data_IF_179502595241
#
_entry.id   IF_179502595241
#
_cell.length_a   1.000
_cell.length_b   1.000
_cell.length_c   1.000
_cell.angle_alpha   90.00
_cell.angle_beta   90.00
_cell.angle_gamma   90.00
#
_symmetry.space_group_name_H-M   'P 1'
#
loop_
_entity.id
_entity.type
_entity.pdbx_description
1 polymer ?
#
# COMPACT_ATOMS: atom_id res chain seq x y z
N UNK A 1 21.39 -10.00 -1.31
CA UNK A 1 20.75 -10.41 -0.98
C UNK A 1 19.19 -9.33 -1.05
N UNK A 2 18.39 -9.76 -1.79
CA UNK A 2 17.48 -9.15 -2.43
C UNK A 2 15.96 -9.49 -1.96
N UNK A 3 15.69 -8.98 -0.75
CA UNK A 3 14.24 -9.42 -0.04
C UNK A 3 13.10 -9.61 -1.05
N UNK A 4 12.59 -10.77 -1.20
CA UNK A 4 11.66 -10.74 -2.14
C UNK A 4 10.19 -10.37 -1.17
N UNK A 5 9.27 -10.17 -2.87
CA UNK A 5 7.95 -9.58 -1.92
C UNK A 5 7.11 -10.21 -1.16
N UNK A 6 7.28 -11.77 -0.88
CA UNK A 6 7.06 -12.39 0.21
C UNK A 6 6.88 -12.05 1.54
N UNK A 7 7.58 -11.14 2.30
CA UNK A 7 7.27 -10.54 3.78
C UNK A 7 6.68 -8.87 3.90
N UNK A 8 6.63 -8.61 2.98
CA UNK A 8 5.83 -6.86 2.37
C UNK A 8 4.61 -6.59 2.69
N UNK A 9 3.57 -7.52 2.68
CA UNK A 9 2.58 -7.20 2.66
C UNK A 9 2.05 -7.67 3.72
N UNK A 10 2.91 -8.32 4.97
CA UNK A 10 2.12 -8.68 6.37
C UNK A 10 2.85 -7.24 7.31
N UNK A 11 3.82 -7.20 7.23
CA UNK A 11 4.83 -6.10 7.69
C UNK A 11 3.94 -4.25 7.37
N UNK A 12 3.33 -4.31 5.92
CA UNK A 12 2.91 -2.58 5.78
C UNK A 12 1.05 -3.08 6.40
N UNK A 13 1.20 -4.44 6.36
CA UNK A 13 -0.44 -4.22 7.34
C UNK A 13 -0.46 -4.25 8.62
N UNK A 14 0.71 -5.08 9.21
CA UNK A 14 0.58 -4.93 10.52
C UNK A 14 1.21 -3.15 11.26
N UNK A 15 1.82 -2.59 10.53
CA UNK A 15 2.35 -1.49 10.60
C UNK A 15 1.40 -0.32 10.46
N UNK A 16 0.40 -0.66 9.70
CA UNK A 16 -1.04 0.13 9.63
C UNK A 16 -1.47 -0.06 10.77
N UNK A 17 -2.29 -1.12 10.83
CA UNK A 17 -2.93 -1.70 12.35
C UNK A 17 -2.32 -0.87 13.29
N UNK A 18 -1.31 -1.27 13.82
CA UNK A 18 -0.55 -0.92 14.65
C UNK A 18 -0.36 0.30 14.84
N UNK A 19 -0.31 1.13 13.93
CA UNK A 19 0.28 2.64 13.87
C UNK A 19 -1.17 3.55 13.26
N UNK A 20 -1.77 3.16 12.66
CA UNK A 20 -2.80 3.62 11.87
C UNK A 20 -4.52 3.32 12.97
N UNK A 21 -4.64 2.25 13.21
CA UNK A 21 -5.76 1.93 14.07
C UNK A 21 -5.71 2.13 15.21
N UNK A 22 -4.75 1.46 16.39
CA UNK A 22 -4.09 0.88 17.04
C UNK A 22 -3.90 2.44 18.34
N UNK A 23 -3.05 3.22 17.28
CA UNK A 23 -2.35 4.25 18.56
C UNK A 23 -2.82 5.85 17.82
N UNK A 24 -3.97 5.98 17.80
CA UNK A 24 -4.98 7.31 17.63
C UNK A 24 -4.29 8.32 18.64
N UNK A 25 -3.24 8.76 18.73
CA UNK A 25 -2.99 9.82 19.82
C UNK A 25 -2.92 10.91 19.20
N UNK A 26 -2.70 12.04 19.80
CA UNK A 26 -2.57 13.51 19.15
C UNK A 26 -1.68 13.34 17.66
N UNK A 27 -2.26 13.84 16.64
CA UNK A 27 -2.93 14.95 16.40
C UNK A 27 -4.40 14.88 15.63
N UNK A 28 -5.20 14.05 16.48
CA UNK A 28 -6.72 13.04 16.29
C UNK A 28 -7.96 14.52 15.64
N UNK A 29 -7.54 15.65 16.89
CA UNK A 29 -8.68 17.05 16.00
C UNK A 29 -8.21 17.31 14.79
N UNK A 30 -6.47 17.53 14.46
CA UNK A 30 -6.23 18.15 13.15
C UNK A 30 -6.67 17.23 11.75
N UNK A 31 -6.11 15.64 12.09
CA UNK A 31 -6.86 14.87 11.29
C UNK A 31 -8.20 14.78 11.26
N UNK A 32 -8.99 14.75 12.16
CA UNK A 32 -10.98 14.39 12.01
C UNK A 32 -10.82 15.56 10.64
N UNK A 33 -10.54 17.04 11.15
CA UNK A 33 -10.77 17.79 10.03
C UNK A 33 -10.28 17.85 8.95
N UNK A 34 -8.74 17.23 8.62
CA UNK A 34 -8.52 16.93 7.58
C UNK A 34 -9.31 16.45 6.48
N UNK A 35 -9.94 15.16 7.11
CA UNK A 35 -10.78 14.14 6.76
C UNK A 35 -12.02 14.31 6.12
N UNK A 36 -12.52 15.33 7.32
CA UNK A 36 -13.90 16.50 6.97
C UNK A 36 -13.80 16.86 5.36
N UNK A 37 -12.87 17.92 5.34
CA UNK A 37 -12.29 18.48 4.31
C UNK A 37 -12.14 17.94 2.95
N UNK A 38 -11.41 16.70 3.45
CA UNK A 38 -11.06 15.94 2.39
C UNK A 38 -12.38 15.27 1.56
N UNK A 39 -12.95 14.46 2.52
CA UNK A 39 -14.44 13.86 1.65
C UNK A 39 -15.25 14.91 1.25
N UNK A 40 -15.14 16.40 1.43
CA UNK A 40 -15.91 17.13 0.77
C UNK A 40 -15.54 17.48 -0.56
N UNK A 41 -13.77 17.62 -1.15
CA UNK A 41 -13.26 17.71 -1.84
C UNK A 41 -13.86 16.86 -2.85
N UNK A 42 -13.40 15.39 -2.11
CA UNK A 42 -13.56 13.68 -3.24
C UNK A 42 -15.41 13.79 -3.23
N UNK A 43 -16.21 14.16 -2.77
CA UNK A 43 -17.84 13.98 -2.56
C UNK A 43 -17.78 12.99 -2.36
N UNK A 44 -17.34 12.23 -1.01
CA UNK A 44 -17.90 11.07 -0.30
C UNK A 44 -19.13 10.94 -0.05
N UNK A 45 -19.80 9.65 0.12
CA UNK A 45 -21.22 9.68 0.42
C UNK A 45 -21.41 9.97 2.18
N UNK A 46 -22.85 10.53 2.57
CA UNK A 46 -22.77 11.08 3.76
C UNK A 46 -22.61 10.49 5.13
N UNK A 47 -21.57 9.40 4.82
CA UNK A 47 -21.26 8.27 6.39
C UNK A 47 -20.14 8.64 6.85
N UNK A 48 -20.32 10.26 7.12
CA UNK A 48 -18.88 11.09 7.68
C UNK A 48 -18.60 10.82 8.90
N UNK A 49 -18.94 9.64 9.77
CA UNK A 49 -18.18 9.38 11.08
C UNK A 49 -17.16 8.08 10.37
N UNK A 50 -17.67 7.01 10.15
CA UNK A 50 -16.96 5.88 9.36
C UNK A 50 -15.66 5.90 8.76
N UNK A 51 -16.34 6.93 7.68
CA UNK A 51 -15.29 8.01 6.81
C UNK A 51 -14.42 8.37 7.30
N UNK A 52 -14.82 9.49 8.42
CA UNK A 52 -13.46 10.13 9.00
C UNK A 52 -12.61 9.28 10.16
N UNK A 53 -12.96 8.08 10.49
CA UNK A 53 -12.27 7.25 11.71
C UNK A 53 -11.65 6.52 10.26
N UNK A 54 -12.16 5.85 8.97
CA UNK A 54 -10.86 5.33 8.46
C UNK A 54 -9.38 6.01 7.78
N UNK A 55 -10.46 7.27 7.17
CA UNK A 55 -9.22 8.30 7.09
C UNK A 55 -8.52 8.90 7.88
N UNK A 56 -8.48 9.00 8.88
CA UNK A 56 -7.69 9.22 10.55
C UNK A 56 -6.86 7.74 10.38
N UNK A 57 -6.99 6.84 10.06
CA UNK A 57 -6.58 5.35 9.90
C UNK A 57 -5.33 5.85 8.90
N UNK A 58 -5.71 6.13 8.14
CA UNK A 58 -4.71 6.73 6.85
C UNK A 58 -3.39 7.60 7.15
N UNK A 59 -4.83 8.53 7.73
CA UNK A 59 -3.44 10.32 8.15
C UNK A 59 -2.50 9.39 8.89
N UNK A 60 -2.70 8.40 10.09
CA UNK A 60 -1.34 8.47 11.35
C UNK A 60 -0.64 7.18 10.65
N UNK A 61 -1.16 6.50 9.89
CA UNK A 61 -0.19 5.46 9.07
C UNK A 61 1.03 6.49 8.32
N UNK A 62 0.70 7.51 7.57
CA UNK A 62 1.57 8.56 6.85
C UNK A 62 2.02 8.97 7.77
N UNK A 63 1.91 9.40 9.07
CA UNK A 63 2.50 10.30 9.98
C UNK A 63 3.53 9.32 10.48
N UNK A 64 3.23 8.23 10.62
CA UNK A 64 4.35 7.06 11.35
C UNK A 64 5.22 6.86 9.93
N UNK A 65 4.81 6.82 8.61
CA UNK A 65 5.85 6.62 7.64
C UNK A 65 7.13 7.76 7.89
N UNK A 66 6.05 8.71 8.07
CA UNK A 66 7.19 9.98 8.02
C UNK A 66 8.10 10.21 9.12
N UNK A 67 7.83 10.02 10.30
CA UNK A 67 8.36 9.48 11.28
C UNK A 67 9.74 8.39 11.82
N UNK A 68 9.51 7.04 10.78
CA UNK A 68 10.38 6.02 11.09
C UNK A 68 11.76 6.13 10.45
N UNK A 69 12.27 6.33 11.13
CA UNK A 69 13.79 6.85 10.94
C UNK A 69 14.42 5.63 10.55
N UNK A 70 14.41 4.22 10.81
CA UNK A 70 14.66 2.96 10.49
C UNK A 70 14.45 2.35 9.24
N UNK A 71 13.26 3.18 8.10
CA UNK A 71 12.93 2.55 7.03
C UNK A 71 13.44 2.52 6.08
N UNK A 72 14.35 1.63 5.76
CA UNK A 72 15.03 1.66 3.96
C UNK A 72 13.93 2.42 2.84
N UNK A 73 14.30 2.59 1.93
CA UNK A 73 13.65 2.88 0.57
C UNK A 73 13.22 1.85 0.12
N UNK A 74 12.99 0.87 0.19
CA UNK A 74 12.58 -0.56 -0.17
C UNK A 74 11.45 -0.74 0.54
N UNK A 75 11.47 -0.92 1.54
CA UNK A 75 10.25 -0.71 2.94
C UNK A 75 9.19 0.22 2.97
N UNK A 76 10.02 1.71 2.58
CA UNK A 76 9.05 3.04 2.29
C UNK A 76 8.40 2.66 1.22
N UNK A 77 8.97 2.48 -0.48
CA UNK A 77 8.37 2.03 -1.58
C UNK A 77 7.16 1.37 -1.23
N UNK A 78 7.30 0.50 -0.62
CA UNK A 78 5.87 -0.52 -0.01
C UNK A 78 5.26 -0.11 0.67
N UNK A 79 5.98 0.45 1.92
CA UNK A 79 4.55 0.78 2.97
C UNK A 79 3.86 1.90 2.14
N UNK A 80 4.17 3.02 1.11
CA UNK A 80 3.69 3.93 0.28
C UNK A 80 2.57 3.15 -0.50
N UNK A 81 2.85 2.01 -1.50
CA UNK A 81 1.85 1.40 -2.10
C UNK A 81 1.03 0.64 -1.44
N UNK A 82 0.92 0.40 -0.34
CA UNK A 82 -0.01 -0.26 0.96
C UNK A 82 -0.94 0.94 1.62
N UNK A 83 0.04 1.67 1.54
CA UNK A 83 -1.16 3.72 1.98
C UNK A 83 -2.19 3.95 0.39
N UNK A 84 -1.58 4.06 -0.48
CA UNK A 84 -2.35 4.01 -2.06
C UNK A 84 -3.45 3.16 -2.25
N UNK A 85 -3.23 1.76 -1.77
CA UNK A 85 -4.18 1.06 -1.71
C UNK A 85 -5.56 0.88 -0.26
N UNK A 86 -5.09 1.55 0.90
CA UNK A 86 -5.95 1.93 1.60
C UNK A 86 -6.59 3.07 1.61
N UNK A 87 -5.96 4.41 0.49
CA UNK A 87 -6.72 5.78 -0.20
C UNK A 87 -7.39 5.12 -0.99
N UNK A 88 -7.46 4.20 -1.79
CA UNK A 88 -8.20 3.59 -2.62
C UNK A 88 -9.78 3.03 -2.15
N UNK A 89 -9.16 2.11 -1.30
CA UNK A 89 -10.48 1.18 -0.36
C UNK A 89 -11.33 2.39 0.58
N UNK A 90 -10.84 3.17 0.97
CA UNK A 90 -11.69 4.43 1.60
C UNK A 90 -12.64 4.74 0.50
N UNK A 91 -12.58 5.03 -0.63
CA UNK A 91 -13.06 5.82 -1.89
C UNK A 91 -14.00 4.64 -2.34
N UNK A 92 -13.40 3.32 -2.29
CA UNK A 92 -14.43 2.60 -3.09
C UNK A 92 -15.15 2.38 -1.83
N UNK A 93 -15.46 1.66 -0.78
CA UNK A 93 -16.22 1.93 0.57
C UNK A 93 -17.15 3.45 0.67
N UNK A 94 -16.69 4.24 0.87
CA UNK A 94 -17.61 5.35 1.13
C UNK A 94 -18.01 6.11 0.06
N UNK A 95 -17.48 6.14 -1.36
CA UNK A 95 -17.52 6.44 -2.80
C UNK A 95 -16.42 7.67 -2.67
N UNK A 96 -16.34 8.64 -3.80
CA UNK A 96 -15.38 9.83 -3.82
C UNK A 96 -14.82 9.79 -5.46
N UNK A 97 -14.86 10.66 -6.03
CA UNK A 97 -14.35 11.09 -6.93
C UNK A 97 -13.08 11.79 -7.08
N UNK A 98 -11.83 10.39 -6.94
CA UNK A 98 -10.25 11.22 -7.88
C UNK A 98 -10.80 11.09 -9.20
N UNK A 99 -9.51 10.87 -10.01
CA UNK A 99 -9.07 10.74 -11.23
C UNK A 99 -8.36 9.73 -11.30
N UNK A 100 -6.95 10.51 -10.45
CA UNK A 100 -5.86 9.04 -10.33
C UNK A 100 -5.39 9.22 -8.60
N UNK A 101 -4.55 8.09 -8.24
CA UNK A 101 -3.71 8.05 -6.87
C UNK A 101 -3.21 9.54 -6.80
N UNK A 102 -2.59 10.24 -7.60
CA UNK A 102 -1.88 11.31 -7.38
C UNK A 102 -2.65 12.21 -7.31
N UNK A 103 -4.10 12.53 -8.04
CA UNK A 103 -5.19 13.46 -7.20
C UNK A 103 -5.61 13.26 -5.98
N UNK A 104 -5.73 12.41 -5.59
CA UNK A 104 -6.37 11.90 -4.53
C UNK A 104 -5.70 12.53 -3.16
N UNK A 105 -4.49 11.72 -3.61
CA UNK A 105 -3.26 12.36 -2.62
C UNK A 105 -2.92 14.04 -2.48
N UNK A 106 -2.88 14.86 -3.47
CA UNK A 106 -2.64 15.62 -3.53
C UNK A 106 -4.29 16.42 -2.66
N UNK A 107 -5.25 15.93 -3.15
CA UNK A 107 -6.37 16.63 -2.34
C UNK A 107 -7.11 16.04 -1.02
N UNK A 108 -6.16 15.15 -0.38
CA UNK A 108 -5.92 14.66 1.06
C UNK A 108 -4.78 15.74 1.96
N UNK A 109 -3.97 16.00 0.85
CA UNK A 109 -2.78 16.69 1.51
C UNK A 109 -3.13 18.73 1.33
N UNK A 110 -4.31 18.85 0.45
CA UNK A 110 -4.34 20.24 0.31
C UNK A 110 -4.45 21.03 1.70
N UNK A 111 -3.62 21.76 2.16
CA UNK A 111 -3.87 22.13 3.51
C UNK A 111 -5.20 23.05 3.58
N UNK A 112 -5.41 23.33 4.61
CA UNK A 112 -6.85 23.99 5.27
C UNK A 112 -6.84 25.43 6.77
N UNK A 113 -6.73 26.54 5.33
CA UNK A 113 -7.06 27.59 5.65
C UNK A 113 -8.11 27.57 6.70
N UNK A 114 -7.32 28.35 7.90
CA UNK A 114 -8.00 28.62 9.26
C UNK A 114 -7.37 27.55 10.17
N UNK A 115 -6.42 26.64 10.00
CA UNK A 115 -5.77 25.44 11.26
C UNK A 115 -5.15 26.17 11.82
N UNK A 116 -4.61 27.68 11.95
CA UNK A 116 -4.11 27.80 12.44
C UNK A 116 -3.28 27.49 14.29
N UNK A 117 -4.50 26.33 14.70
CA UNK A 117 -4.60 26.06 16.01
C UNK A 117 -3.83 24.53 16.24
N UNK A 118 -3.33 23.84 14.99
CA UNK A 118 -2.67 22.56 15.21
C UNK A 118 -1.43 22.44 14.46
N UNK A 119 -1.14 23.38 13.15
CA UNK A 119 0.53 22.80 13.12
C UNK A 119 0.79 21.71 12.34
N UNK A 120 -0.38 21.35 12.05
CA UNK A 120 -0.21 19.78 11.35
C UNK A 120 -0.36 19.75 10.11
N UNK A 121 0.66 19.80 9.52
CA UNK A 121 1.11 19.54 7.98
C UNK A 121 0.84 17.61 7.04
N UNK A 122 -0.29 17.73 6.05
CA UNK A 122 0.04 16.15 6.10
C UNK A 122 1.08 15.62 4.73
N UNK A 123 2.03 14.44 5.65
CA UNK A 123 3.62 14.56 4.77
C UNK A 123 2.98 14.55 3.17
N UNK A 124 4.28 14.42 3.12
CA UNK A 124 4.61 14.23 1.57
C UNK A 124 5.57 12.83 1.34
N UNK A 125 6.20 12.02 2.03
CA UNK A 125 6.74 10.96 2.12
C UNK A 125 6.43 10.01 0.81
N UNK A 126 5.11 9.90 0.74
CA UNK A 126 4.74 9.02 -0.67
C UNK A 126 4.65 9.84 -2.06
N UNK A 127 4.82 11.14 -2.05
CA UNK A 127 4.43 11.61 -3.56
C UNK A 127 5.46 11.27 -4.39
N UNK A 128 6.36 11.00 -4.30
CA UNK A 128 7.53 10.36 -5.39
C UNK A 128 7.14 8.59 -5.73
N UNK A 129 6.05 8.28 -5.31
CA UNK A 129 5.48 6.82 -5.45
C UNK A 129 3.75 6.86 -6.32
N UNK A 130 3.54 8.42 -6.61
CA UNK A 130 2.24 8.49 -7.06
C UNK A 130 2.44 8.05 -8.62
N UNK A 131 3.36 8.60 -9.24
CA UNK A 131 3.09 8.62 -10.74
C UNK A 131 2.93 6.97 -11.42
N UNK A 132 3.36 6.16 -10.78
CA UNK A 132 3.14 4.53 -11.63
C UNK A 132 2.71 3.67 -10.44
N UNK A 133 1.90 4.38 -9.54
CA UNK A 133 1.04 3.34 -8.26
C UNK A 133 -0.25 3.93 -8.46
N UNK A 134 -1.17 4.06 -9.85
CA UNK A 134 -2.44 3.83 -9.74
C UNK A 134 -2.30 2.56 -9.75
N UNK A 135 -3.23 2.49 -8.60
CA UNK A 135 -3.60 0.88 -8.18
C UNK A 135 -5.01 0.39 -9.51
N UNK A 136 -4.89 0.12 -10.32
CA UNK A 136 -5.77 -1.12 -11.26
C UNK A 136 -7.20 -1.69 -10.16
N UNK A 137 -8.03 -1.93 -11.36
CA UNK A 137 -9.44 -2.59 -10.26
C UNK A 137 -8.65 -3.92 -9.87
N UNK A 138 -7.43 -5.01 -10.99
CA UNK A 138 -6.91 -6.32 -10.48
C UNK A 138 -6.27 -6.13 -9.78
N UNK A 139 -5.43 -5.09 -9.94
CA UNK A 139 -4.33 -5.24 -8.51
C UNK A 139 -5.19 -4.69 -7.13
N UNK A 140 -6.53 -3.83 -6.87
CA UNK A 140 -7.31 -3.42 -6.04
C UNK A 140 -7.63 -5.08 -5.29
N UNK A 141 -8.20 -5.56 -6.54
CA UNK A 141 -8.90 -6.98 -6.61
C UNK A 141 -8.07 -7.99 -5.17
N UNK A 142 -6.45 -8.12 -6.01
CA UNK A 142 -5.60 -8.69 -5.38
C UNK A 142 -4.97 -8.44 -3.78
N UNK A 143 -5.07 -7.29 -4.05
CA UNK A 143 -4.63 -6.99 -2.20
C UNK A 143 -5.69 -7.01 -1.58
N UNK A 144 -6.91 -7.17 -1.52
CA UNK A 144 -8.25 -7.67 -1.44
C UNK A 144 -8.39 -8.32 -0.72
N UNK A 145 -8.22 -8.94 -1.57
CA UNK A 145 -8.59 -10.82 -1.54
C UNK A 145 -6.92 -10.75 -0.84
N UNK A 146 -6.02 -10.82 -0.63
CA UNK A 146 -4.69 -11.07 0.75
C UNK A 146 -5.27 -10.33 1.80
N UNK A 147 -5.94 -9.20 2.01
CA UNK A 147 -6.00 -8.55 3.05
C UNK A 147 -6.92 -9.63 4.17
N UNK A 148 -8.07 -10.19 3.27
CA UNK A 148 -9.21 -11.00 3.94
C UNK A 148 -8.37 -12.39 4.28
N UNK A 149 -7.57 -12.98 3.27
CA UNK A 149 -6.71 -13.70 4.28
C UNK A 149 -6.13 -13.75 5.64
N UNK A 150 -5.38 -12.29 5.47
CA UNK A 150 -4.82 -11.97 6.63
C UNK A 150 -5.56 -11.73 8.05
N UNK A 151 -6.77 -10.99 7.32
CA UNK A 151 -7.96 -11.39 8.50
C UNK A 151 -8.13 -12.51 8.83
N UNK A 152 -8.89 -13.21 8.22
CA UNK A 152 -9.01 -14.69 8.96
C UNK A 152 -7.87 -15.75 9.26
N UNK A 153 -6.39 -15.29 8.99
CA UNK A 153 -5.66 -16.02 9.71
C UNK A 153 -5.15 -15.28 11.25
N UNK A 154 -5.03 -14.05 11.26
CA UNK A 154 -4.97 -12.95 12.42
C UNK A 154 -6.06 -13.76 13.54
N UNK A 155 -7.08 -13.40 13.29
CA UNK A 155 -8.65 -14.71 14.08
C UNK A 155 -8.32 -15.66 14.28
N UNK A 156 -7.62 -16.62 13.38
CA UNK A 156 -7.35 -17.89 13.92
C UNK A 156 -6.10 -17.97 15.11
N UNK A 157 -4.89 -17.18 14.71
CA UNK A 157 -3.82 -17.30 15.95
C UNK A 157 -4.62 -16.29 17.42
N UNK A 158 -5.26 -15.54 17.19
CA UNK A 158 -6.00 -15.51 18.17
C UNK A 158 -6.77 -16.55 19.36
N UNK A 159 -7.48 -17.19 18.43
CA UNK A 159 -8.47 -17.96 19.21
C UNK A 159 -7.55 -19.36 19.64
N UNK A 160 -6.19 -19.63 18.59
CA UNK A 160 -5.29 -20.44 19.30
C UNK A 160 -4.69 -20.41 20.38
N UNK A 161 -4.36 -18.89 20.53
CA UNK A 161 -3.79 -18.86 21.85
C UNK A 161 -4.53 -18.65 22.87
N UNK A 162 -5.79 -18.66 22.84
CA UNK A 162 -6.86 -18.76 24.02
C UNK A 162 -7.71 -20.38 24.06
N UNK A 163 -7.29 -21.45 23.45
CA UNK A 163 -8.02 -22.55 23.49
C UNK A 163 -7.00 -23.62 23.50
N UNK A 164 -6.39 -24.12 24.00
CA UNK A 164 -5.66 -25.41 24.30
C UNK A 164 -5.97 -26.90 23.59
N UNK A 165 -7.24 -26.90 22.51
CA UNK A 165 -7.47 -27.72 21.88
C UNK A 165 -7.85 -28.51 20.82
N UNK A 166 -7.82 -27.38 19.66
CA UNK A 166 -8.09 -27.35 18.28
C UNK A 166 -6.85 -27.95 17.69
N UNK A 167 -6.64 -28.89 17.48
CA UNK A 167 -5.59 -29.30 16.55
C UNK A 167 -5.46 -29.69 15.29
N UNK A 168 -6.84 -30.68 14.95
CA UNK A 168 -7.46 -30.72 13.92
C UNK A 168 -7.67 -29.55 13.11
N UNK A 169 -8.77 -28.81 13.38
CA UNK A 169 -8.75 -27.68 12.28
C UNK A 169 -7.62 -26.14 12.07
N UNK A 170 -6.59 -26.44 12.55
CA UNK A 170 -5.58 -25.82 12.71
C UNK A 170 -4.91 -26.34 11.59
N UNK A 171 -4.43 -27.29 11.81
CA UNK A 171 -3.98 -28.44 10.65
C UNK A 171 -4.05 -28.24 9.26
N UNK A 172 -5.29 -28.29 8.91
CA UNK A 172 -6.28 -28.07 7.93
C UNK A 172 -6.14 -26.67 7.49
N UNK A 173 -6.17 -25.66 7.88
CA UNK A 173 -5.67 -24.42 7.73
C UNK A 173 -4.74 -23.89 7.40
N UNK A 174 -3.59 -24.36 8.06
CA UNK A 174 -2.02 -24.21 8.00
C UNK A 174 -1.72 -24.74 6.66
N UNK A 175 -2.17 -26.01 6.73
CA UNK A 175 -2.34 -26.64 5.14
C UNK A 175 -2.76 -26.03 3.68
N UNK A 176 -4.09 -25.28 3.97
CA UNK A 176 -4.41 -24.32 3.02
C UNK A 176 -3.82 -23.34 2.73
N UNK A 177 -3.25 -22.46 4.00
CA UNK A 177 -2.25 -21.14 3.65
C UNK A 177 -0.94 -21.75 3.28
N UNK A 178 -0.30 -23.06 3.64
CA UNK A 178 0.93 -23.47 2.60
C UNK A 178 0.94 -23.60 1.65
N UNK A 179 -0.29 -24.10 1.25
CA UNK A 179 -0.66 -24.17 -0.37
C UNK A 179 -1.08 -23.36 -0.77
N UNK A 180 -1.55 -22.02 -0.53
CA UNK A 180 -1.57 -20.69 -1.17
C UNK A 180 -0.73 -19.67 -1.24
N UNK A 181 0.49 -19.96 -0.14
CA UNK A 181 1.86 -19.70 -0.38
C UNK A 181 2.94 -20.34 -1.50
N UNK A 182 2.53 -22.36 -1.76
CA UNK A 182 3.33 -22.60 -2.36
C UNK A 182 2.87 -22.19 -3.60
N UNK A 183 1.35 -22.08 -4.08
CA UNK A 183 1.29 -21.77 -5.42
C UNK A 183 1.20 -20.19 -6.01
N UNK A 184 1.00 -19.43 -4.98
CA UNK A 184 1.41 -18.26 -5.32
C UNK A 184 3.26 -17.57 -5.34
N UNK A 185 4.30 -18.82 -4.75
CA UNK A 185 5.31 -18.87 -5.40
C UNK A 185 5.56 -19.88 -6.21
N UNK A 186 4.82 -20.34 -6.61
CA UNK A 186 4.99 -21.19 -7.99
C UNK A 186 4.89 -20.32 -8.89
N UNK A 187 3.77 -19.19 -8.80
CA UNK A 187 3.37 -18.25 -10.07
C UNK A 187 4.76 -17.08 -10.17
N UNK A 188 5.06 -16.65 -8.29
CA UNK A 188 6.35 -15.88 -9.04
C UNK A 188 7.14 -16.29 -9.75
N UNK A 189 8.00 -17.81 -9.01
CA UNK A 189 8.72 -18.59 -10.49
C UNK A 189 8.62 -18.36 -11.42
N UNK A 190 7.50 -18.44 -12.27
CA UNK A 190 7.14 -18.32 -13.43
C UNK A 190 7.08 -16.70 -14.11
N UNK A 191 6.85 -16.22 -13.51
CA UNK A 191 6.79 -14.44 -13.55
C UNK A 191 8.50 -13.97 -13.54
N UNK A 192 9.01 -14.48 -13.08
CA UNK A 192 10.43 -14.25 -12.79
C UNK A 192 11.22 -14.65 -13.98
N UNK A 193 11.10 -15.96 -14.13
CA UNK A 193 11.61 -16.45 -15.09
C UNK A 193 10.86 -15.73 -16.19
N UNK A 194 9.88 -15.22 -16.82
CA UNK A 194 9.49 -14.26 -17.62
C UNK A 194 10.01 -13.36 -17.67
N UNK A 195 10.49 -12.06 -16.72
CA UNK A 195 11.14 -11.17 -16.68
C UNK A 195 12.90 -11.18 -16.54
N UNK A 196 13.26 -12.37 -16.05
CA UNK A 196 14.61 -12.61 -16.41
C UNK A 196 14.74 -13.27 -17.78
N UNK A 197 14.00 -13.72 -18.55
CA UNK A 197 13.62 -13.91 -20.23
C UNK A 197 13.39 -12.78 -21.13
N UNK A 198 12.84 -11.71 -20.28
CA UNK A 198 12.58 -10.27 -21.06
C UNK A 198 14.32 -9.21 -21.00
N UNK A 199 14.84 -9.36 -19.64
CA UNK A 199 16.10 -8.82 -19.49
C UNK A 199 17.45 -9.56 -20.01
N UNK A 200 17.36 -10.92 -20.61
CA UNK A 200 17.81 -11.19 -21.32
C UNK A 200 18.12 -11.17 -22.90
N UNK A 201 16.98 -10.89 -23.84
CA UNK A 201 16.36 -10.36 -24.80
C UNK A 201 16.94 -9.15 -24.43
N UNK A 202 16.61 -8.13 -23.91
CA UNK A 202 16.85 -6.47 -23.93
C UNK A 202 18.85 -6.55 -23.68
N UNK A 203 19.48 -7.03 -22.83
CA UNK A 203 20.90 -7.34 -22.18
C UNK A 203 21.54 -7.82 -23.24
N UNK A 204 21.00 -8.67 -24.80
CA UNK A 204 21.27 -9.22 -25.33
C UNK A 204 22.48 -8.11 -26.29
N UNK A 205 23.79 -7.89 -26.09
CA UNK A 205 24.97 -6.81 -26.40
C UNK A 205 24.13 -6.53 -27.91
N UNK A 206 23.90 -5.14 -28.16
CA UNK A 206 23.73 -4.51 -29.91
C UNK A 206 25.22 -4.04 -30.00
N UNK A 207 25.98 -5.77 -30.03
CA UNK A 207 27.46 -6.02 -30.65
C UNK A 207 27.18 -6.29 -32.21
N UNK A 208 27.05 -5.63 -32.83
CA UNK A 208 27.38 -5.16 -34.06
C UNK A 208 26.88 -3.65 -34.69
N UNK A 209 28.27 -3.15 -34.54
CA UNK A 209 28.91 -2.03 -35.45
C UNK A 209 28.49 -1.38 -36.40
N UNK A 210 26.96 -0.39 -36.37
CA UNK A 210 26.73 0.50 -37.09
C UNK A 210 27.39 1.96 -37.08
N UNK A 211 28.90 1.98 -37.75
CA UNK A 211 29.92 3.12 -38.03
C UNK A 211 29.18 3.65 -38.74
N UNK A 212 28.45 4.89 -38.72
CA UNK A 212 28.08 6.26 -39.31
C UNK A 212 29.29 6.67 -39.44
N UNK A 213 30.18 6.91 -40.82
CA UNK A 213 31.14 7.61 -41.36
C UNK A 213 30.47 8.75 -42.11
N UNK A 214 30.28 10.09 -41.13
CA UNK A 214 30.01 11.05 -42.48
C UNK A 214 31.30 11.17 -43.11
N UNK A 215 30.93 11.09 -44.84
CA UNK A 215 32.24 11.67 -45.29
C UNK A 215 31.68 13.55 -45.75
N UNK A 216 32.68 14.27 -45.29
CA UNK A 216 32.39 15.77 -45.30
C UNK A 216 33.48 15.56 -47.01
N UNK A 217 32.64 16.40 -47.92
CA UNK A 217 32.92 16.65 -48.92
C UNK A 217 33.72 18.24 -48.92
N UNK A 218 34.36 18.93 -50.01
CA UNK A 218 35.66 19.91 -49.44
C UNK A 218 34.32 20.92 -49.95
#
# INVERSE_FOLDING_TARGET
>A
MSASDEDILPNCRNDFNRYGKDNRNWPYNAYSLYCTKFCTRILCARNSQNFNRSCMDILFYLYYLNNSKTMDNFHLEQSCKYFFYKLKELLKIYGGKCGTTKDCYEKLRLKIWNVYYFGVDIPNICLQYTENNDIDEDTYTKFKNLENLYNIYGKFEERQNNCHSYTIFDSFLHSIVKKLRKIINKKRRFHQKLTDSFDKIYNYPNGNNYRIVYISES
#
